data_IF_241098064006
#
_entry.id   IF_241098064006
#
_cell.length_a   1.000
_cell.length_b   1.000
_cell.length_c   1.000
_cell.angle_alpha   90.00
_cell.angle_beta   90.00
_cell.angle_gamma   90.00
#
_symmetry.space_group_name_H-M   'P 1'
#
loop_
_entity.id
_entity.type
_entity.pdbx_description
1 polymer ?
#
# COMPACT_ATOMS: atom_id res chain seq x y z
N UNK A 1 -47.01 5.33 31.95
CA UNK A 1 -45.80 5.79 31.27
C UNK A 1 -45.13 4.46 30.45
N UNK A 2 -44.97 3.47 30.67
CA UNK A 2 -44.57 2.53 29.85
C UNK A 2 -43.37 2.24 28.88
N UNK A 3 -42.22 2.31 29.12
CA UNK A 3 -41.09 2.42 27.95
C UNK A 3 -41.31 0.39 27.11
N UNK A 4 -41.32 0.11 25.86
CA UNK A 4 -41.31 -1.25 25.92
C UNK A 4 -39.73 -1.64 25.61
N UNK A 5 -39.87 -3.23 25.76
CA UNK A 5 -38.27 -3.57 25.87
C UNK A 5 -37.97 -3.78 24.47
N UNK A 6 -36.41 -3.20 24.13
CA UNK A 6 -36.00 -3.23 23.10
C UNK A 6 -35.20 -5.08 22.51
N UNK A 7 -36.17 -5.39 21.35
CA UNK A 7 -36.00 -7.06 21.16
C UNK A 7 -34.63 -7.07 20.56
N UNK A 8 -33.34 -7.45 20.55
CA UNK A 8 -32.39 -7.71 20.11
C UNK A 8 -32.35 -8.85 18.71
N UNK A 9 -31.80 -8.25 17.49
CA UNK A 9 -31.27 -9.53 16.40
C UNK A 9 -30.48 -10.44 16.66
N UNK A 10 -31.41 -11.41 16.48
CA UNK A 10 -30.57 -12.68 16.43
C UNK A 10 -29.46 -13.13 15.42
N UNK A 11 -28.03 -13.47 15.39
CA UNK A 11 -27.46 -13.38 14.54
C UNK A 11 -26.88 -14.58 13.76
N UNK A 12 -26.83 -14.41 12.49
CA UNK A 12 -26.98 -15.31 11.07
C UNK A 12 -25.69 -16.73 11.98
N UNK A 13 -26.10 -17.54 11.49
CA UNK A 13 -25.21 -18.82 12.09
C UNK A 13 -24.75 -19.05 10.61
N UNK A 14 -23.53 -19.07 10.29
CA UNK A 14 -22.69 -19.56 8.94
C UNK A 14 -22.10 -21.33 9.02
N UNK A 15 -22.37 -22.15 7.95
CA UNK A 15 -21.83 -23.00 8.07
C UNK A 15 -20.24 -23.59 7.90
N UNK A 16 -19.75 -24.60 8.42
CA UNK A 16 -18.32 -24.92 8.45
C UNK A 16 -18.35 -25.42 6.91
N UNK A 17 -17.31 -25.27 5.94
CA UNK A 17 -17.01 -26.41 4.86
C UNK A 17 -15.62 -26.11 4.74
N UNK A 18 -14.62 -27.29 5.32
CA UNK A 18 -13.94 -27.87 4.83
C UNK A 18 -13.36 -28.34 3.34
N UNK A 19 -12.55 -28.26 2.78
CA UNK A 19 -11.96 -29.03 2.08
C UNK A 19 -10.37 -29.16 1.39
N UNK A 20 -9.79 -30.33 1.72
CA UNK A 20 -8.91 -31.53 1.09
C UNK A 20 -8.05 -30.98 0.00
N UNK A 21 -6.98 -31.23 -0.12
CA UNK A 21 -6.02 -31.96 -0.70
C UNK A 21 -5.25 -31.13 -2.25
N UNK A 22 -4.45 -31.20 -2.58
CA UNK A 22 -3.17 -32.34 -2.95
C UNK A 22 -1.61 -31.75 -3.89
N UNK A 23 -0.58 -32.09 -3.13
CA UNK A 23 0.72 -32.30 -4.05
C UNK A 23 1.04 -31.34 -5.26
N UNK A 24 2.40 -30.96 -5.15
CA UNK A 24 2.66 -30.34 -6.49
C UNK A 24 4.29 -30.44 -6.12
N UNK A 25 4.93 -31.77 -7.78
CA UNK A 25 5.35 -32.74 -7.35
C UNK A 25 7.25 -32.25 -8.03
N UNK A 26 7.81 -33.11 -7.48
CA UNK A 26 9.10 -32.49 -7.50
C UNK A 26 9.97 -32.91 -8.78
N UNK A 27 10.66 -31.51 -9.33
CA UNK A 27 11.51 -32.40 -10.43
C UNK A 27 13.03 -31.96 -10.54
N UNK A 28 13.65 -33.33 -10.41
CA UNK A 28 14.89 -33.60 -10.64
C UNK A 28 15.32 -33.49 -11.94
N UNK A 29 16.52 -32.66 -12.17
CA UNK A 29 17.22 -32.90 -13.59
C UNK A 29 18.65 -33.02 -13.12
N UNK A 30 19.15 -34.13 -13.20
CA UNK A 30 20.29 -33.88 -12.87
C UNK A 30 21.49 -34.11 -14.79
N UNK A 31 22.71 -33.75 -14.78
CA UNK A 31 23.16 -34.39 -16.14
C UNK A 31 23.70 -33.17 -16.72
N UNK A 32 25.47 -32.90 -17.25
CA UNK A 32 26.79 -33.58 -17.16
C UNK A 32 27.68 -32.65 -17.49
N UNK A 33 28.49 -33.44 -17.18
CA UNK A 33 30.59 -32.80 -17.31
C UNK A 33 30.96 -32.85 -18.46
N UNK A 34 31.97 -31.42 -18.69
CA UNK A 34 33.46 -31.80 -19.32
C UNK A 34 32.59 -32.32 -20.98
N UNK A 35 34.31 -31.46 -21.68
CA UNK A 35 35.76 -31.02 -21.79
C UNK A 35 35.66 -30.23 -23.06
N UNK A 36 37.04 -29.16 -22.96
CA UNK A 36 37.80 -29.13 -24.36
C UNK A 36 37.28 -28.69 -25.36
N UNK A 37 37.92 -27.61 -26.02
CA UNK A 37 38.12 -27.83 -27.48
C UNK A 37 38.27 -26.36 -27.86
N UNK A 38 39.27 -25.71 -28.17
CA UNK A 38 39.69 -24.46 -29.17
C UNK A 38 39.30 -24.17 -30.15
N UNK A 39 39.04 -22.71 -30.48
CA UNK A 39 39.66 -21.43 -31.45
C UNK A 39 39.43 -20.48 -31.97
N UNK A 40 40.06 -19.53 -31.90
CA UNK A 40 39.77 -18.07 -32.95
C UNK A 40 39.05 -16.86 -32.31
N UNK A 41 39.86 -16.16 -31.59
CA UNK A 41 40.16 -14.45 -32.03
C UNK A 41 38.64 -14.15 -32.60
N UNK A 42 38.06 -13.36 -31.95
CA UNK A 42 37.13 -11.67 -32.02
C UNK A 42 37.71 -11.21 -31.04
N UNK A 43 38.01 -10.04 -31.75
CA UNK A 43 39.29 -8.54 -31.32
C UNK A 43 37.70 -7.89 -30.46
N UNK A 44 37.62 -6.95 -30.06
CA UNK A 44 36.13 -5.93 -29.75
C UNK A 44 35.02 -6.20 -29.37
N UNK A 45 34.77 -5.86 -27.78
CA UNK A 45 34.07 -5.12 -27.40
C UNK A 45 34.49 -4.54 -25.76
N UNK A 46 35.41 -3.69 -26.18
CA UNK A 46 35.74 -2.85 -24.46
C UNK A 46 34.68 -1.77 -25.15
N UNK A 47 33.19 -2.14 -24.88
CA UNK A 47 32.16 -1.14 -24.63
C UNK A 47 31.42 -0.73 -23.40
N UNK A 48 31.94 0.37 -23.09
CA UNK A 48 31.27 1.04 -22.29
C UNK A 48 30.90 1.39 -20.75
N UNK A 49 31.47 0.80 -20.07
CA UNK A 49 31.21 0.95 -18.84
C UNK A 49 31.36 2.37 -17.99
N UNK A 50 31.62 3.34 -19.28
CA UNK A 50 31.62 4.60 -18.91
C UNK A 50 30.43 5.95 -19.64
N UNK A 51 29.19 5.54 -19.20
CA UNK A 51 28.30 5.98 -19.72
C UNK A 51 27.48 5.83 -18.92
N UNK A 52 26.88 5.60 -17.90
CA UNK A 52 25.92 6.03 -16.94
C UNK A 52 26.04 7.23 -16.05
N UNK A 53 27.33 7.92 -16.49
CA UNK A 53 27.23 9.32 -15.52
C UNK A 53 27.03 10.61 -16.72
N UNK A 54 27.44 10.63 -18.06
CA UNK A 54 27.10 11.48 -19.35
C UNK A 54 25.57 11.85 -19.52
N UNK A 55 24.65 10.59 -19.52
CA UNK A 55 23.32 11.09 -19.98
C UNK A 55 22.37 11.66 -18.52
N UNK A 56 22.48 11.93 -17.41
CA UNK A 56 21.47 12.47 -16.80
C UNK A 56 21.38 13.69 -16.82
N UNK A 57 22.86 14.48 -17.24
CA UNK A 57 22.29 15.48 -17.90
C UNK A 57 21.57 16.69 -18.67
N UNK A 58 21.03 16.03 -19.46
CA UNK A 58 19.90 16.12 -20.82
C UNK A 58 18.52 16.07 -20.17
N UNK A 59 18.31 15.19 -19.25
CA UNK A 59 17.04 14.89 -18.63
C UNK A 59 16.32 16.45 -17.79
N UNK A 60 15.64 17.07 -18.90
CA UNK A 60 14.54 18.48 -18.10
C UNK A 60 14.16 17.92 -16.73
N UNK A 61 14.40 19.02 -15.63
CA UNK A 61 14.15 18.52 -14.26
C UNK A 61 13.00 18.06 -13.72
N UNK A 62 12.23 18.51 -14.66
CA UNK A 62 10.42 18.65 -14.15
C UNK A 62 10.73 16.97 -14.28
N UNK A 63 11.40 16.40 -15.85
CA UNK A 63 11.08 15.24 -16.49
C UNK A 63 11.67 14.22 -15.21
N UNK A 64 12.78 14.22 -14.51
CA UNK A 64 13.02 13.68 -13.27
C UNK A 64 12.55 13.31 -12.10
N UNK A 65 11.95 14.62 -11.79
CA UNK A 65 11.13 14.95 -10.49
C UNK A 65 9.43 13.90 -10.96
N UNK A 66 8.87 14.01 -11.73
CA UNK A 66 8.03 12.70 -12.10
C UNK A 66 8.44 11.66 -11.87
N UNK A 67 9.43 10.93 -12.48
CA UNK A 67 10.06 9.78 -12.38
C UNK A 67 10.58 9.48 -11.42
N UNK A 68 11.00 10.39 -10.57
CA UNK A 68 11.29 9.84 -8.85
C UNK A 68 10.07 9.87 -8.42
N UNK A 69 9.01 10.16 -8.58
CA UNK A 69 7.47 10.30 -7.89
C UNK A 69 6.80 9.12 -8.19
N UNK A 70 7.11 8.43 -9.45
CA UNK A 70 6.30 7.64 -9.92
C UNK A 70 7.29 6.19 -9.82
N UNK A 71 8.21 6.47 -9.11
CA UNK A 71 9.15 5.12 -9.06
C UNK A 71 8.89 5.29 -7.40
N UNK A 72 8.19 6.14 -6.52
CA UNK A 72 7.78 6.06 -5.23
C UNK A 72 6.10 5.74 -4.96
N UNK A 73 5.37 6.15 -5.84
CA UNK A 73 4.02 5.95 -6.12
C UNK A 73 4.20 4.09 -6.05
N UNK A 74 5.33 3.44 -7.29
CA UNK A 74 4.82 2.23 -7.89
C UNK A 74 5.78 1.10 -6.17
N UNK A 75 7.00 2.30 -5.41
CA UNK A 75 7.11 1.11 -4.45
C UNK A 75 6.28 0.97 -3.18
N UNK A 76 5.47 2.12 -3.06
CA UNK A 76 4.30 2.33 -1.84
C UNK A 76 3.06 1.22 -2.41
N UNK A 77 2.65 1.22 -3.84
CA UNK A 77 1.79 0.30 -4.28
C UNK A 77 2.01 -1.60 -3.81
N UNK A 78 3.51 -1.55 -4.68
CA UNK A 78 4.25 -3.32 -4.25
C UNK A 78 4.13 -3.09 -2.43
N UNK A 79 4.10 -1.86 -1.75
CA UNK A 79 4.69 -2.47 -0.66
C UNK A 79 2.74 -2.84 0.37
N UNK A 80 1.72 -1.65 -0.37
CA UNK A 80 0.51 -2.28 0.44
C UNK A 80 -0.02 -2.93 -0.47
N UNK A 81 0.57 -3.84 -1.67
CA UNK A 81 -0.22 -5.06 -1.83
C UNK A 81 -0.02 -6.29 -1.49
N UNK A 82 1.58 -6.27 -0.26
CA UNK A 82 1.77 -7.49 0.57
C UNK A 82 1.36 -7.30 1.59
N UNK A 83 0.57 -5.99 2.62
CA UNK A 83 -0.15 -5.35 3.89
C UNK A 83 1.51 -4.56 4.24
N UNK A 84 1.03 -3.68 4.86
CA UNK A 84 1.78 -2.65 5.31
C UNK A 84 1.06 -2.67 6.95
N UNK A 85 2.04 -3.07 7.92
CA UNK A 85 1.79 -2.41 9.63
C UNK A 85 1.63 -0.88 9.74
N UNK A 86 0.86 -0.31 9.96
CA UNK A 86 0.32 1.19 10.26
C UNK A 86 0.34 0.99 11.52
N UNK A 87 -0.26 2.36 11.84
CA UNK A 87 -0.90 2.29 13.49
C UNK A 87 -2.08 3.69 13.00
N UNK A 88 -3.67 3.08 13.03
CA UNK A 88 -4.83 3.85 13.33
C UNK A 88 -5.09 4.81 14.74
N UNK A 89 -5.37 5.90 14.41
CA UNK A 89 -5.58 6.72 15.86
C UNK A 89 -7.64 6.80 15.46
N UNK A 90 -7.88 6.59 16.64
CA UNK A 90 -9.04 6.35 16.84
C UNK A 90 -9.85 7.83 17.15
N UNK A 91 -10.86 8.12 17.61
CA UNK A 91 -11.90 9.52 18.04
C UNK A 91 -11.17 9.60 19.72
N UNK A 92 -11.22 8.48 20.40
CA UNK A 92 -11.00 8.37 21.71
C UNK A 92 -9.40 8.72 22.01
N UNK A 93 -8.97 9.63 21.08
CA UNK A 93 -7.21 9.43 21.13
C UNK A 93 -6.50 8.27 21.53
N UNK A 94 -6.98 7.07 21.18
CA UNK A 94 -6.32 5.71 20.91
C UNK A 94 -5.85 4.96 20.46
N UNK A 95 -4.34 4.60 20.00
CA UNK A 95 -3.48 4.62 18.89
C UNK A 95 -3.85 2.91 18.79
N UNK A 96 -4.13 2.43 17.42
CA UNK A 96 -4.23 0.94 17.52
C UNK A 96 -3.55 0.38 16.29
N UNK A 97 -2.82 -0.63 16.47
CA UNK A 97 -1.92 -1.14 15.25
C UNK A 97 -3.14 -1.28 14.41
N UNK A 98 -2.98 -1.55 12.95
CA UNK A 98 -3.44 -2.24 11.54
C UNK A 98 -2.64 -2.42 10.61
N UNK A 99 -2.98 -3.67 10.18
CA UNK A 99 -2.45 -3.50 8.85
C UNK A 99 -3.23 -3.32 7.37
N UNK A 100 -2.70 -2.48 6.51
CA UNK A 100 -3.39 -1.46 5.28
C UNK A 100 -2.29 -2.24 3.93
N UNK A 101 -3.96 -2.59 3.30
CA UNK A 101 -3.65 -3.54 1.99
C UNK A 101 -4.56 -2.63 1.04
N UNK A 102 -3.81 -2.60 -0.44
CA UNK A 102 -4.41 -2.84 -1.46
C UNK A 102 -5.16 -3.98 -2.06
N UNK A 103 -5.98 -4.28 -2.93
CA UNK A 103 -6.47 -5.74 -3.71
C UNK A 103 -5.62 -5.46 -4.73
N UNK A 104 -5.40 -6.68 -5.34
CA UNK A 104 -4.64 -6.56 -6.43
C UNK A 104 -5.11 -5.76 -8.07
N UNK A 105 -6.08 -5.60 -7.95
CA UNK A 105 -6.73 -4.51 -9.16
C UNK A 105 -6.67 -3.18 -8.45
N UNK A 106 -6.12 -2.58 -7.35
CA UNK A 106 -6.13 -1.40 -7.25
C UNK A 106 -7.53 -0.74 -6.81
N UNK A 107 -8.71 -1.77 -6.63
CA UNK A 107 -9.70 -1.02 -6.65
C UNK A 107 -10.56 -1.09 -4.70
N UNK A 108 -9.49 -1.32 -3.74
CA UNK A 108 -10.19 -1.06 -2.59
C UNK A 108 -8.86 -1.63 -1.76
N UNK A 109 -9.19 -0.69 -0.95
CA UNK A 109 -8.15 -0.34 0.65
C UNK A 109 -9.07 -1.16 2.02
N UNK A 110 -8.14 -2.04 2.09
CA UNK A 110 -8.36 -3.19 2.91
C UNK A 110 -7.80 -2.69 4.21
N UNK A 111 -8.56 -2.75 5.55
CA UNK A 111 -7.68 -1.88 6.61
C UNK A 111 -8.05 -3.07 7.90
N UNK A 112 -7.35 -4.06 8.28
CA UNK A 112 -7.41 -5.16 9.17
C UNK A 112 -6.77 -4.76 10.28
N UNK A 113 -7.86 -4.72 11.37
CA UNK A 113 -7.81 -3.66 13.06
C UNK A 113 -8.45 -5.64 13.69
N UNK A 114 -7.84 -5.87 14.74
CA UNK A 114 -8.22 -6.91 15.54
C UNK A 114 -8.98 -7.68 15.18
N UNK A 115 -8.21 -8.40 13.39
CA UNK A 115 -8.72 -9.68 12.85
C UNK A 115 -9.95 -9.21 11.44
N UNK A 116 -10.65 -7.99 12.23
CA UNK A 116 -11.76 -7.46 11.39
C UNK A 116 -11.17 -6.84 10.36
N UNK A 117 -11.96 -7.04 8.94
CA UNK A 117 -11.37 -6.59 7.63
C UNK A 117 -12.11 -6.00 7.10
N UNK A 118 -12.01 -4.70 7.01
CA UNK A 118 -12.99 -3.45 6.54
C UNK A 118 -12.09 -3.12 5.04
N UNK A 119 -13.00 -3.30 4.05
CA UNK A 119 -12.76 -2.91 2.68
C UNK A 119 -13.12 -1.45 2.20
N UNK A 120 -12.39 -0.96 1.57
CA UNK A 120 -13.01 0.78 1.20
C UNK A 120 -12.82 1.04 -0.01
N UNK A 121 -13.68 1.18 -1.18
CA UNK A 121 -13.64 1.28 -2.59
C UNK A 121 -12.92 2.96 -2.72
N UNK A 122 -11.80 2.59 -3.33
CA UNK A 122 -10.70 3.76 -3.96
C UNK A 122 -11.68 5.02 -4.29
N UNK A 123 -12.36 4.88 -5.09
CA UNK A 123 -13.96 5.79 -5.54
C UNK A 123 -14.64 6.77 -4.57
N UNK A 124 -14.28 5.92 -3.23
CA UNK A 124 -14.82 6.83 -1.78
C UNK A 124 -14.41 7.65 -1.28
N UNK A 125 -13.04 7.65 -1.68
CA UNK A 125 -11.68 8.61 -1.00
C UNK A 125 -12.37 10.00 -1.39
N UNK A 126 -12.62 10.65 -0.77
CA UNK A 126 -12.73 12.24 -1.46
C UNK A 126 -11.63 13.39 -0.73
N UNK A 127 -10.71 13.25 0.06
CA UNK A 127 -9.85 14.48 0.34
C UNK A 127 -8.31 13.59 1.37
N UNK A 128 -7.37 13.86 1.23
CA UNK A 128 -6.21 13.60 1.97
C UNK A 128 -5.66 14.34 3.11
N UNK A 129 -6.05 14.73 4.17
CA UNK A 129 -5.05 15.74 5.11
C UNK A 129 -3.87 15.41 5.59
N UNK A 130 -3.00 16.25 6.14
CA UNK A 130 -2.11 16.37 6.58
C UNK A 130 -1.79 16.52 8.16
N UNK A 131 -1.08 16.35 8.96
CA UNK A 131 -1.06 17.00 10.52
C UNK A 131 -2.21 17.37 11.19
N UNK A 132 -2.64 18.72 11.64
CA UNK A 132 -3.80 18.86 12.37
C UNK A 132 -4.79 19.30 11.53
N UNK A 133 -5.38 19.04 10.19
CA UNK A 133 -6.17 19.20 9.19
C UNK A 133 -7.15 17.78 9.16
N UNK A 134 -8.82 17.73 9.18
CA UNK A 134 -9.14 18.94 9.59
C UNK A 134 -9.62 19.09 10.98
N UNK A 135 -10.08 20.99 11.36
CA UNK A 135 -10.13 21.19 12.65
C UNK A 135 -11.23 20.12 13.69
N UNK A 136 -12.41 20.14 12.42
CA UNK A 136 -13.35 19.84 12.66
C UNK A 136 -13.86 18.35 12.83
N UNK A 137 -12.71 17.59 12.92
CA UNK A 137 -12.86 16.08 13.58
C UNK A 137 -12.49 16.56 15.23
N UNK A 138 -13.27 14.83 16.30
CA UNK A 138 -13.53 15.01 17.26
C UNK A 138 -12.10 14.17 18.04
N UNK A 139 -11.19 13.94 16.75
CA UNK A 139 -9.78 12.77 16.99
C UNK A 139 -8.77 14.05 17.30
N UNK A 140 -7.70 13.51 18.42
CA UNK A 140 -7.38 14.86 18.39
C UNK A 140 -6.17 14.98 17.56
N UNK A 141 -5.76 15.18 16.60
CA UNK A 141 -4.88 15.19 15.18
C UNK A 141 -3.46 16.09 16.44
N UNK A 142 -2.54 15.15 15.58
CA UNK A 142 -1.22 15.59 15.72
C UNK A 142 -0.33 15.96 14.48
N UNK A 143 0.78 16.97 13.99
CA UNK A 143 2.32 16.66 13.18
C UNK A 143 1.99 15.41 12.54
N UNK A 144 2.09 14.42 13.11
CA UNK A 144 2.16 12.90 12.55
C UNK A 144 0.95 12.11 12.25
N UNK A 145 -0.25 12.86 11.57
CA UNK A 145 -1.41 12.41 11.35
C UNK A 145 -1.48 12.58 9.85
N UNK A 146 -2.24 11.73 9.25
CA UNK A 146 -2.41 11.53 8.06
C UNK A 146 -3.88 11.07 8.47
N UNK A 147 -4.91 11.72 7.62
CA UNK A 147 -6.24 11.54 7.60
C UNK A 147 -6.65 11.59 6.37
N UNK A 148 -7.99 10.32 6.06
CA UNK A 148 -8.20 10.49 4.82
C UNK A 148 -9.89 10.45 5.15
N UNK A 149 -10.70 11.27 4.45
CA UNK A 149 -12.18 11.86 4.36
C UNK A 149 -12.86 10.91 3.17
N UNK A 150 -13.64 9.89 3.63
CA UNK A 150 -14.37 9.18 2.56
C UNK A 150 -16.10 10.44 1.99
N UNK A 151 -16.59 10.01 1.16
CA UNK A 151 -17.48 10.55 0.75
C UNK A 151 -18.86 10.42 1.83
N UNK A 152 -19.06 9.41 2.60
CA UNK A 152 -19.53 9.46 3.66
C UNK A 152 -19.81 10.65 4.72
N UNK A 153 -18.82 11.37 4.53
CA UNK A 153 -17.62 11.72 6.03
C UNK A 153 -17.28 11.51 6.99
N UNK A 154 -17.10 10.15 7.00
CA UNK A 154 -16.02 9.09 8.22
C UNK A 154 -14.35 9.62 7.46
N UNK A 155 -13.77 10.06 8.69
CA UNK A 155 -12.82 9.63 8.79
C UNK A 155 -11.82 8.74 9.14
N UNK A 156 -10.45 8.84 8.30
CA UNK A 156 -9.71 7.84 9.00
C UNK A 156 -8.25 8.03 9.15
N UNK A 157 -8.29 8.23 10.24
CA UNK A 157 -6.62 8.72 10.53
C UNK A 157 -5.43 7.96 11.15
N UNK A 158 -4.41 8.41 10.13
CA UNK A 158 -3.38 7.41 10.65
C UNK A 158 -2.26 8.25 11.19
N UNK A 159 -1.24 7.51 12.63
CA UNK A 159 -0.49 8.30 12.61
C UNK A 159 1.32 7.59 12.78
N UNK A 160 2.13 8.53 12.20
CA UNK A 160 3.14 8.11 11.76
C UNK A 160 4.33 8.29 12.75
N UNK A 161 5.36 7.92 12.73
CA UNK A 161 6.90 7.85 13.76
C UNK A 161 7.69 9.44 13.29
N UNK A 162 7.94 10.05 11.85
CA UNK A 162 8.00 10.95 11.23
C UNK A 162 7.09 11.69 10.08
N UNK A 163 7.68 12.70 10.10
CA UNK A 163 6.91 13.44 9.17
C UNK A 163 7.24 13.07 7.56
N UNK A 164 8.43 12.60 7.50
CA UNK A 164 9.06 12.32 5.83
C UNK A 164 8.22 11.05 5.65
N UNK A 165 7.91 10.23 6.79
CA UNK A 165 6.78 8.63 6.38
C UNK A 165 5.29 9.43 6.41
N UNK A 166 4.82 10.21 7.00
CA UNK A 166 3.10 10.47 6.86
C UNK A 166 3.06 11.48 5.64
N UNK A 167 4.00 12.13 4.87
CA UNK A 167 4.24 13.38 3.93
C UNK A 167 4.18 11.63 2.38
N UNK A 168 5.63 11.40 2.64
CA UNK A 168 5.26 10.03 1.41
C UNK A 168 4.12 9.46 1.40
N UNK A 169 3.73 8.88 2.42
CA UNK A 169 2.46 7.94 2.35
C UNK A 169 1.29 9.13 2.06
N UNK A 170 0.66 10.38 2.53
CA UNK A 170 -0.16 11.25 2.13
C UNK A 170 0.13 11.24 0.90
N UNK A 171 1.38 11.59 -0.01
CA UNK A 171 1.39 12.32 -1.79
C UNK A 171 0.93 10.68 -2.34
N UNK A 172 1.49 9.70 -2.15
CA UNK A 172 1.26 8.38 -2.78
C UNK A 172 0.01 7.83 -2.58
N UNK A 173 -0.66 8.19 -1.75
CA UNK A 173 -2.06 7.74 -1.82
C UNK A 173 -2.78 8.72 -2.49
N UNK A 174 -2.51 10.10 -2.31
CA UNK A 174 -3.63 10.87 -3.52
C UNK A 174 -3.50 10.71 -4.86
N UNK A 175 -2.21 10.56 -5.13
CA UNK A 175 -2.20 10.39 -6.37
C UNK A 175 -2.73 8.97 -7.54
N UNK A 176 -2.87 8.10 -5.76
CA UNK A 176 -3.36 6.75 -6.49
C UNK A 176 -4.93 6.69 -6.38
N UNK A 177 -5.57 7.75 -5.18
CA UNK A 177 -7.41 8.03 -5.49
C UNK A 177 -7.73 9.10 -6.43
N UNK A 178 -6.15 9.91 -6.98
CA UNK A 178 -6.70 10.90 -8.17
C UNK A 178 -6.71 10.16 -9.58
N UNK A 179 -6.10 9.21 -9.62
CA UNK A 179 -6.21 7.99 -10.51
C UNK A 179 -7.38 6.85 -10.79
N UNK A 180 -8.12 7.36 -9.60
CA UNK A 180 -9.37 6.38 -9.48
C UNK A 180 -10.74 7.32 -9.47
N UNK A 181 -10.80 8.29 -9.75
CA UNK A 181 -11.71 9.48 -9.78
C UNK A 181 -11.92 9.56 -11.24
#
# INVERSE_FOLDING_TARGET
CGRPPLVLPSSPQMPAKGRSSDKLDSCDAASVASSQGRSARSAASNASSIGSEFINERIPPHQREVARIQSQTKAFVKGMLKGRELTVLSVDGQVRPCTCSFDRKLRNYNIIIQQETRSIPLSKFSDVFQGCEPSDISTPLDEFCCTFVLDTGECLTFRFKTVDERENFAMCLQIIVDGHQ
#
